data_IF_530480230104
#
_entry.id   IF_530480230104
#
_cell.length_a   1.000
_cell.length_b   1.000
_cell.length_c   1.000
_cell.angle_alpha   90.00
_cell.angle_beta   90.00
_cell.angle_gamma   90.00
#
_symmetry.space_group_name_H-M   'P 1'
#
loop_
_entity.id
_entity.type
_entity.pdbx_description
1 polymer ?
#
# COMPACT_ATOMS: atom_id res chain seq x y z
N UNK A 1 -18.68 1.27 12.50
CA UNK A 1 -19.24 1.62 11.30
C UNK A 1 -18.12 2.64 10.49
N UNK A 2 -17.64 1.07 9.75
CA UNK A 2 -16.41 1.47 8.54
C UNK A 2 -16.93 1.74 7.33
N UNK A 3 -17.38 3.22 6.66
CA UNK A 3 -17.53 3.60 5.48
C UNK A 3 -16.90 2.79 3.84
N UNK A 4 -17.14 2.33 3.15
CA UNK A 4 -16.21 2.05 1.56
C UNK A 4 -16.54 3.38 0.90
N UNK A 5 -16.13 4.04 0.59
CA UNK A 5 -16.60 5.58 -0.10
C UNK A 5 -16.89 4.80 -1.37
N UNK A 6 -17.76 5.03 -2.81
CA UNK A 6 -17.42 4.89 -3.96
C UNK A 6 -17.18 6.40 -4.55
N UNK A 7 -16.24 6.34 -4.89
CA UNK A 7 -15.56 7.62 -5.80
C UNK A 7 -16.30 8.18 -6.88
N UNK A 8 -16.72 7.39 -7.45
CA UNK A 8 -17.72 7.83 -8.75
C UNK A 8 -18.70 8.80 -8.57
N UNK A 9 -19.33 8.96 -7.53
CA UNK A 9 -20.25 9.98 -7.64
C UNK A 9 -20.43 10.90 -6.52
N UNK A 10 -19.53 11.75 -6.12
CA UNK A 10 -19.05 12.50 -5.45
C UNK A 10 -19.91 13.60 -5.11
N UNK A 11 -21.58 13.81 -5.84
CA UNK A 11 -22.25 15.34 -5.93
C UNK A 11 -23.66 14.64 -5.71
N UNK A 12 -23.91 13.50 -5.78
CA UNK A 12 -25.29 13.37 -6.14
C UNK A 12 -25.87 12.06 -5.13
N UNK A 13 -24.45 11.22 -4.42
CA UNK A 13 -25.10 9.91 -3.37
C UNK A 13 -25.80 10.29 -2.03
N UNK A 14 -27.08 9.80 -1.70
CA UNK A 14 -27.45 10.33 -0.06
C UNK A 14 -26.95 8.98 0.61
N UNK A 15 -26.59 9.16 1.86
CA UNK A 15 -26.40 7.75 2.90
C UNK A 15 -27.13 6.71 2.64
N UNK A 16 -28.44 6.62 2.42
CA UNK A 16 -29.19 5.75 1.65
C UNK A 16 -29.03 4.97 1.09
N UNK A 17 -28.76 5.96 0.10
CA UNK A 17 -28.30 5.05 -1.33
C UNK A 17 -26.98 4.23 -1.21
N UNK A 18 -26.14 4.75 -0.61
CA UNK A 18 -24.58 4.22 -0.65
C UNK A 18 -24.64 2.99 0.42
N UNK A 19 -25.60 3.33 1.53
CA UNK A 19 -26.05 1.54 2.32
C UNK A 19 -26.66 0.66 1.02
N UNK A 20 -27.76 0.99 0.55
CA UNK A 20 -28.21 0.06 -0.53
C UNK A 20 -27.24 0.01 -1.48
N UNK A 21 -26.51 0.03 -1.93
CA UNK A 21 -25.70 -0.11 -2.91
C UNK A 21 -24.37 -1.37 -2.39
N UNK A 22 -24.44 -0.50 -0.68
CA UNK A 22 -22.90 -1.22 -0.37
C UNK A 22 -21.61 -1.41 -0.91
N UNK A 23 -20.83 -2.55 -0.79
CA UNK A 23 -19.64 -2.83 -1.18
C UNK A 23 -19.44 -3.31 -2.34
N UNK A 24 -20.87 -3.60 -3.10
CA UNK A 24 -20.63 -4.37 -4.31
C UNK A 24 -19.60 -3.12 -5.95
N UNK A 25 -19.62 -1.95 -6.20
CA UNK A 25 -18.73 -1.06 -6.47
C UNK A 25 -17.73 -1.57 -6.84
N UNK A 26 -16.84 -1.84 -5.58
CA UNK A 26 -15.51 -2.46 -5.14
C UNK A 26 -15.45 -3.80 -5.61
N UNK A 27 -16.33 -4.47 -5.03
CA UNK A 27 -16.11 -5.98 -5.74
C UNK A 27 -16.31 -6.40 -7.33
N UNK A 28 -17.06 -5.45 -7.93
CA UNK A 28 -16.45 -6.04 -9.40
C UNK A 28 -15.30 -5.57 -10.02
N UNK A 29 -15.02 -4.46 -9.37
CA UNK A 29 -13.24 -3.90 -9.51
C UNK A 29 -12.50 -5.11 -10.24
N UNK A 30 -10.85 -4.87 -11.05
CA UNK A 30 -10.37 -5.90 -10.96
C UNK A 30 -8.89 -5.88 -10.00
N UNK A 31 -9.65 -5.19 -8.57
CA UNK A 31 -8.44 -4.74 -7.41
C UNK A 31 -9.17 -6.10 -6.79
N UNK A 32 -10.52 -6.28 -6.70
CA UNK A 32 -11.42 -7.38 -5.87
C UNK A 32 -10.86 -8.30 -6.61
N UNK A 33 -10.77 -8.66 -7.60
CA UNK A 33 -10.97 -9.71 -8.07
C UNK A 33 -9.03 -10.34 -8.78
N UNK A 34 -8.49 -9.41 -7.84
CA UNK A 34 -7.02 -9.76 -7.90
C UNK A 34 -6.26 -9.31 -6.28
N UNK A 35 -7.18 -9.27 -4.85
CA UNK A 35 -6.78 -9.35 -4.37
C UNK A 35 -6.24 -10.66 -3.48
N UNK A 36 -5.36 -11.36 -3.13
CA UNK A 36 -4.96 -12.17 -2.27
C UNK A 36 -5.77 -13.06 -1.20
N UNK A 37 -6.26 -12.37 -0.72
CA UNK A 37 -7.22 -12.45 0.59
C UNK A 37 -8.30 -12.59 0.36
N UNK A 38 -9.29 -11.64 -0.57
CA UNK A 38 -10.68 -12.26 -1.32
C UNK A 38 -10.93 -13.52 -2.17
N UNK A 39 -9.17 -13.80 -2.72
CA UNK A 39 -9.46 -14.62 -4.01
C UNK A 39 -9.06 -16.17 -2.96
N UNK A 40 -8.35 -16.36 -1.52
CA UNK A 40 -7.81 -17.32 -0.55
C UNK A 40 -7.34 -18.15 -1.12
N UNK A 41 -8.00 -19.49 -1.34
CA UNK A 41 -7.34 -20.88 -1.54
C UNK A 41 -7.26 -20.87 -3.08
N UNK A 42 -7.92 -20.44 -3.99
CA UNK A 42 -7.96 -19.84 -5.36
C UNK A 42 -6.82 -19.16 -5.66
N UNK A 43 -6.24 -18.43 -4.99
CA UNK A 43 -5.06 -17.23 -5.60
C UNK A 43 -4.01 -18.02 -6.10
N UNK A 44 -3.97 -18.17 -7.69
CA UNK A 44 -2.83 -18.40 -8.21
C UNK A 44 -1.54 -18.41 -7.59
N UNK A 45 -0.85 -19.67 -7.88
CA UNK A 45 0.40 -20.06 -7.09
C UNK A 45 1.81 -18.82 -7.38
N UNK A 46 2.33 -18.89 -6.95
CA UNK A 46 3.61 -17.74 -6.98
C UNK A 46 4.16 -17.51 -8.26
N UNK A 47 4.14 -19.41 -9.01
CA UNK A 47 5.38 -18.98 -10.27
C UNK A 47 4.13 -17.99 -11.15
N UNK A 48 2.80 -17.60 -11.21
CA UNK A 48 2.31 -16.95 -12.23
C UNK A 48 2.15 -15.51 -11.65
N UNK A 49 2.33 -15.00 -10.76
CA UNK A 49 2.46 -13.73 -10.10
C UNK A 49 3.39 -12.97 -10.52
N UNK A 50 2.93 -11.88 -10.83
CA UNK A 50 4.26 -10.42 -11.67
C UNK A 50 4.68 -9.59 -11.02
N UNK A 51 5.18 -9.18 -9.89
CA UNK A 51 4.96 -7.69 -9.44
C UNK A 51 5.32 -6.51 -9.96
N UNK A 52 6.00 -6.62 -11.23
CA UNK A 52 6.09 -5.47 -12.33
C UNK A 52 4.76 -5.16 -12.49
N UNK A 53 4.25 -6.56 -13.42
CA UNK A 53 3.17 -6.15 -13.87
C UNK A 53 1.99 -5.27 -12.56
N UNK A 54 1.26 -5.98 -11.82
CA UNK A 54 0.94 -5.63 -10.76
C UNK A 54 1.25 -4.46 -10.32
N UNK A 55 2.52 -3.71 -9.82
CA UNK A 55 2.99 -2.72 -9.68
C UNK A 55 2.59 -1.67 -10.60
N UNK A 56 3.23 -1.58 -12.18
CA UNK A 56 2.44 -0.71 -13.18
C UNK A 56 1.00 -0.64 -13.53
N UNK A 57 0.37 -1.83 -13.28
CA UNK A 57 -1.28 -1.36 -13.33
C UNK A 57 -1.61 -0.94 -12.19
N UNK A 58 -1.25 -0.49 -10.95
CA UNK A 58 -1.55 0.15 -9.93
C UNK A 58 -1.28 1.37 -10.31
N UNK A 59 0.18 1.48 -10.64
CA UNK A 59 0.62 2.93 -10.83
C UNK A 59 -0.11 3.53 -12.36
N UNK A 60 -0.91 3.04 -12.70
CA UNK A 60 -1.97 3.75 -13.92
C UNK A 60 -3.11 4.32 -12.85
N UNK A 61 -3.71 3.90 -12.09
CA UNK A 61 -4.71 4.30 -10.85
C UNK A 61 -4.29 5.49 -9.81
N UNK A 62 -2.72 5.57 -9.50
CA UNK A 62 -2.64 6.94 -8.57
C UNK A 62 -1.64 5.88 -7.53
N UNK A 63 -1.82 4.26 -7.37
CA UNK A 63 -1.56 3.70 -6.25
C UNK A 63 0.00 3.38 -6.62
N UNK A 64 1.26 2.93 -5.63
CA UNK A 64 2.33 3.06 -5.89
C UNK A 64 2.54 2.49 -4.52
N UNK A 65 2.89 1.19 -3.76
CA UNK A 65 2.84 0.66 -2.51
C UNK A 65 4.10 0.44 -2.17
N UNK A 66 4.93 0.29 -3.31
CA UNK A 66 6.61 -0.39 -2.68
C UNK A 66 7.39 0.60 -2.93
N UNK A 67 7.00 1.86 -3.38
CA UNK A 67 8.03 2.86 -3.83
C UNK A 67 7.14 4.01 -4.21
N UNK A 68 7.21 5.44 -3.73
CA UNK A 68 6.99 6.40 -4.47
C UNK A 68 7.61 7.56 -5.90
N UNK A 69 6.74 7.46 -6.35
CA UNK A 69 7.46 8.15 -7.73
C UNK A 69 6.68 9.76 -7.58
N UNK A 70 7.10 10.72 -7.88
CA UNK A 70 7.05 11.83 -8.25
C UNK A 70 8.03 13.23 -8.97
N UNK A 71 6.89 13.53 -9.69
CA UNK A 71 7.81 14.66 -10.51
C UNK A 71 7.85 16.07 -10.01
N UNK A 72 9.13 16.74 -9.46
CA UNK A 72 9.22 18.19 -9.19
C UNK A 72 10.25 18.31 -9.57
N UNK A 73 10.41 20.07 -9.10
CA UNK A 73 11.58 21.00 -9.65
C UNK A 73 12.68 20.40 -9.10
N UNK A 74 14.05 20.26 -9.58
CA UNK A 74 15.27 20.20 -8.97
C UNK A 74 15.82 20.85 -8.05
N UNK A 75 16.35 20.13 -7.08
CA UNK A 75 17.17 20.87 -6.03
C UNK A 75 17.78 21.57 -6.71
N UNK A 76 19.14 21.36 -7.34
CA UNK A 76 19.60 22.35 -7.80
C UNK A 76 19.88 23.21 -9.67
N UNK A 77 18.55 22.94 -9.85
CA UNK A 77 18.40 23.22 -11.45
C UNK A 77 16.74 23.51 -11.46
N UNK A 78 16.43 24.37 -12.45
CA UNK A 78 15.41 24.91 -12.38
C UNK A 78 14.72 24.01 -13.90
N UNK A 79 15.10 22.53 -13.54
CA UNK A 79 13.92 21.42 -14.05
C UNK A 79 13.07 20.84 -13.30
N UNK A 80 12.35 20.04 -13.83
CA UNK A 80 11.42 19.22 -13.36
C UNK A 80 12.07 17.81 -13.29
N UNK A 81 12.16 17.04 -12.04
CA UNK A 81 12.59 16.04 -11.70
C UNK A 81 12.21 14.58 -11.56
N UNK A 82 12.67 12.89 -11.73
CA UNK A 82 11.82 12.30 -11.25
C UNK A 82 12.33 11.77 -9.44
N UNK A 83 11.96 11.96 -8.55
CA UNK A 83 12.13 11.64 -7.45
C UNK A 83 11.55 9.94 -6.92
N UNK A 84 12.29 9.20 -6.81
CA UNK A 84 12.36 8.13 -6.02
C UNK A 84 12.27 8.30 -4.92
N UNK A 85 11.41 7.62 -3.87
CA UNK A 85 11.40 7.65 -2.12
C UNK A 85 10.94 6.30 -2.02
N UNK A 86 11.21 5.99 -0.49
CA UNK A 86 10.61 5.00 0.35
C UNK A 86 8.98 4.98 0.09
N UNK A 87 8.58 3.76 0.27
CA UNK A 87 6.94 3.70 0.33
C UNK A 87 6.47 4.52 1.60
N UNK A 88 5.59 5.07 1.66
CA UNK A 88 4.17 5.49 2.65
C UNK A 88 3.80 4.24 3.31
N UNK A 89 3.79 4.24 4.75
CA UNK A 89 3.50 3.65 6.07
C UNK A 89 1.67 3.74 6.09
N UNK A 90 1.02 2.89 6.59
CA UNK A 90 0.11 3.05 6.66
C UNK A 90 -0.70 3.93 7.71
N UNK A 91 0.00 3.82 8.83
CA UNK A 91 0.49 4.44 10.10
C UNK A 91 1.75 5.47 9.92
N UNK A 92 1.94 6.68 11.19
CA UNK A 92 3.17 7.27 11.56
C UNK A 92 3.55 5.85 12.11
N UNK A 93 5.30 6.25 11.55
CA UNK A 93 6.67 5.31 11.21
C UNK A 93 7.05 4.98 12.92
N UNK A 94 6.99 6.00 14.07
CA UNK A 94 6.49 5.42 15.29
C UNK A 94 5.84 4.60 15.85
N UNK A 95 4.59 4.53 15.76
CA UNK A 95 3.37 3.39 16.03
C UNK A 95 4.15 2.47 15.76
N UNK A 96 4.87 1.98 14.57
CA UNK A 96 5.35 0.38 14.71
C UNK A 96 6.98 -0.28 15.13
N UNK A 97 7.19 1.40 15.92
CA UNK A 97 8.57 0.71 16.52
C UNK A 97 8.76 0.15 17.68
N UNK A 98 7.10 0.12 18.39
CA UNK A 98 6.68 -0.57 19.85
C UNK A 98 6.75 -1.85 19.62
N UNK A 99 6.41 -2.58 20.73
CA UNK A 99 5.75 -4.20 20.78
C UNK A 99 4.72 -4.37 20.00
N UNK A 100 4.53 -5.74 18.89
CA UNK A 100 3.75 -6.56 18.30
C UNK A 100 2.61 -6.62 19.12
N UNK A 101 2.35 -6.40 20.29
CA UNK A 101 1.04 -6.48 20.94
C UNK A 101 0.87 -4.94 20.96
N UNK A 102 1.04 -4.10 20.98
CA UNK A 102 0.86 -2.85 21.19
C UNK A 102 -0.72 -2.18 20.57
N UNK A 103 -1.17 -1.65 20.89
CA UNK A 103 -2.58 -1.38 20.43
C UNK A 103 -3.19 -0.54 19.20
N UNK A 104 -1.78 0.54 18.59
CA UNK A 104 -2.16 0.57 17.46
C UNK A 104 -1.94 -0.62 16.36
N UNK A 105 -0.98 -1.69 16.71
CA UNK A 105 -0.40 -2.61 15.87
C UNK A 105 -1.72 -3.57 16.07
N UNK A 106 -2.19 -3.74 17.16
CA UNK A 106 -3.50 -4.66 16.88
C UNK A 106 -4.82 -3.91 16.42
N UNK A 107 -5.06 -2.51 16.23
CA UNK A 107 -6.18 -1.92 16.02
C UNK A 107 -5.84 -2.12 13.84
N UNK A 108 -4.93 -2.06 13.54
CA UNK A 108 -4.76 -2.04 12.08
C UNK A 108 -4.93 -3.73 12.09
N UNK A 109 -4.24 -4.36 12.29
CA UNK A 109 -4.87 -5.86 12.15
C UNK A 109 -5.87 -6.07 11.98
N UNK A 110 -6.69 -5.53 13.55
CA UNK A 110 -8.42 -6.00 13.34
C UNK A 110 -8.99 -5.22 12.09
N UNK A 111 -8.63 -3.97 11.95
CA UNK A 111 -8.96 -3.21 10.77
C UNK A 111 -8.90 -4.08 9.52
N UNK A 112 -7.83 -4.09 9.45
CA UNK A 112 -7.62 -5.24 7.94
C UNK A 112 -8.01 -6.44 7.67
N UNK A 113 -8.45 -7.12 8.87
CA UNK A 113 -8.96 -8.19 8.62
C UNK A 113 -10.53 -7.98 8.68
N UNK A 114 -10.87 -7.49 9.54
CA UNK A 114 -12.74 -7.13 9.75
C UNK A 114 -13.14 -6.17 7.87
N UNK A 115 -12.25 -5.85 7.39
CA UNK A 115 -12.52 -4.87 6.23
C UNK A 115 -12.74 -6.46 5.23
N UNK A 116 -11.29 -7.12 4.99
CA UNK A 116 -11.17 -8.39 4.37
C UNK A 116 -12.90 -9.01 4.33
N UNK A 117 -12.74 -9.48 5.45
CA UNK A 117 -14.23 -10.53 5.94
C UNK A 117 -15.58 -9.49 5.46
N UNK A 118 -15.86 -8.46 5.52
CA UNK A 118 -16.61 -7.56 5.21
C UNK A 118 -17.21 -7.75 3.53
N UNK A 119 -15.84 -7.94 2.90
CA UNK A 119 -15.71 -7.88 1.24
C UNK A 119 -15.47 -8.95 1.13
N UNK A 120 -15.94 -10.42 2.25
CA UNK A 120 -16.37 -12.03 1.51
C UNK A 120 -15.33 -13.01 1.42
N UNK A 121 -14.14 -12.12 2.45
CA UNK A 121 -12.91 -13.29 2.49
C UNK A 121 -13.51 -14.13 3.76
N UNK A 122 -12.33 -15.10 3.62
CA UNK A 122 -12.98 -16.44 4.49
C UNK A 122 -12.16 -15.89 5.71
N UNK A 123 -12.74 -16.06 6.95
CA UNK A 123 -12.52 -15.27 7.81
C UNK A 123 -10.87 -15.81 8.71
N UNK A 124 -10.59 -17.01 8.19
CA UNK A 124 -9.23 -17.23 8.54
C UNK A 124 -8.16 -17.02 8.13
N UNK A 125 -7.90 -16.88 6.36
CA UNK A 125 -7.66 -16.25 5.43
C UNK A 125 -7.08 -14.62 5.80
N UNK A 126 -8.38 -13.88 6.23
CA UNK A 126 -8.23 -12.85 6.64
C UNK A 126 -7.39 -12.47 7.36
N UNK A 127 -7.44 -12.97 8.49
CA UNK A 127 -6.93 -13.08 9.73
C UNK A 127 -5.49 -13.33 9.51
N UNK A 128 -5.19 -14.76 9.02
CA UNK A 128 -3.67 -14.89 8.60
C UNK A 128 -3.23 -13.24 7.65
N UNK A 129 -3.65 -12.90 6.90
CA UNK A 129 -3.39 -11.68 5.73
C UNK A 129 -2.95 -10.99 6.35
N UNK A 130 -3.83 -10.46 7.72
CA UNK A 130 -3.56 -9.06 8.18
C UNK A 130 -2.59 -9.09 9.08
N UNK A 131 -1.88 -10.54 9.71
CA UNK A 131 -1.13 -10.60 10.58
C UNK A 131 0.05 -10.09 9.35
N UNK A 132 0.62 -10.73 8.46
CA UNK A 132 1.75 -11.13 7.25
C UNK A 132 1.54 -9.54 7.32
N UNK A 133 0.55 -8.65 6.68
CA UNK A 133 0.50 -6.96 5.94
C UNK A 133 1.32 -6.44 7.49
N UNK A 134 0.99 -6.75 8.45
CA UNK A 134 1.27 -6.10 9.64
C UNK A 134 2.86 -6.34 9.97
N UNK A 135 3.10 -7.15 9.94
CA UNK A 135 4.56 -7.97 10.26
C UNK A 135 5.59 -7.31 8.69
N UNK A 136 5.03 -7.18 7.71
CA UNK A 136 5.53 -6.84 6.34
C UNK A 136 5.72 -5.21 6.86
N UNK A 137 4.61 -4.51 7.38
CA UNK A 137 4.34 -3.15 7.46
C UNK A 137 5.65 -2.87 9.08
N UNK A 138 5.87 -3.76 9.48
CA UNK A 138 7.08 -2.93 11.03
C UNK A 138 8.20 -3.39 9.89
N UNK A 139 8.26 -4.63 9.20
CA UNK A 139 9.62 -4.78 8.67
C UNK A 139 10.18 -3.53 7.90
N UNK A 140 9.03 -2.86 7.11
CA UNK A 140 9.54 -1.67 6.37
C UNK A 140 9.56 -0.56 7.27
N UNK A 141 8.96 -0.38 8.17
CA UNK A 141 9.17 1.03 9.10
C UNK A 141 10.45 0.84 9.51
N UNK A 142 10.72 -0.30 10.12
CA UNK A 142 12.43 -0.37 10.43
C UNK A 142 13.53 0.30 9.94
N UNK A 143 13.15 -0.31 8.60
CA UNK A 143 14.38 -0.07 7.29
C UNK A 143 13.83 1.31 6.91
N UNK A 144 12.90 2.22 7.15
CA UNK A 144 12.67 3.41 6.75
C UNK A 144 13.31 4.24 8.29
N UNK A 145 13.48 3.81 9.57
CA UNK A 145 13.70 4.66 10.54
C UNK A 145 15.27 4.30 10.84
N UNK A 146 16.21 3.35 10.08
CA UNK A 146 17.47 3.32 10.01
C UNK A 146 18.02 4.21 9.34
N UNK A 147 17.31 4.67 8.06
CA UNK A 147 17.77 5.49 7.23
C UNK A 147 17.22 7.31 8.16
N UNK A 148 16.42 7.60 8.91
CA UNK A 148 16.39 8.81 9.48
C UNK A 148 17.45 9.50 10.20
N UNK A 149 18.07 8.05 11.04
CA UNK A 149 18.93 8.98 11.84
C UNK A 149 19.87 9.87 11.61
N UNK A 150 20.06 9.92 10.19
CA UNK A 150 21.53 10.16 9.42
C UNK A 150 21.57 11.32 8.57
N UNK A 151 20.49 12.30 8.91
CA UNK A 151 19.92 13.39 7.54
C UNK A 151 20.41 14.78 7.59
N UNK A 152 21.29 14.75 7.16
CA UNK A 152 21.47 16.20 6.02
C UNK A 152 20.64 16.23 4.90
N UNK A 153 19.91 17.17 4.66
CA UNK A 153 19.32 17.54 2.96
C UNK A 153 20.60 16.89 2.03
N UNK A 154 21.76 17.30 2.10
CA UNK A 154 23.00 16.61 1.25
C UNK A 154 22.87 15.18 1.06
N UNK A 155 22.43 14.30 2.38
CA UNK A 155 22.80 12.85 2.13
C UNK A 155 21.48 12.54 2.12
N UNK A 156 20.09 13.16 1.08
CA UNK A 156 19.00 12.56 0.92
C UNK A 156 19.33 12.69 -0.88
N UNK A 157 19.98 13.86 -1.39
CA UNK A 157 20.18 14.14 -2.47
C UNK A 157 21.36 13.23 -3.32
N UNK A 158 20.32 11.59 -3.68
CA UNK A 158 21.77 10.99 -4.45
C UNK A 158 21.00 10.45 -6.40
N UNK A 159 21.39 11.87 -7.37
CA UNK A 159 21.22 12.05 -8.44
C UNK A 159 21.79 10.50 -9.13
N UNK A 160 21.22 10.26 -10.12
CA UNK A 160 21.32 8.74 -10.26
C UNK A 160 20.71 8.61 -11.74
N UNK A 161 21.03 7.71 -12.94
CA UNK A 161 20.40 7.29 -13.94
C UNK A 161 19.47 6.46 -13.49
N UNK A 162 18.22 6.45 -14.90
CA UNK A 162 17.24 4.84 -14.11
C UNK A 162 18.34 3.53 -14.44
N UNK A 163 19.20 3.98 -15.50
CA UNK A 163 19.97 2.68 -15.72
C UNK A 163 20.75 2.19 -14.86
N UNK A 164 21.31 2.57 -14.37
CA UNK A 164 22.05 2.73 -12.88
C UNK A 164 21.39 2.21 -11.60
N UNK A 165 19.86 2.82 -11.65
CA UNK A 165 19.27 1.74 -10.50
C UNK A 165 18.76 0.35 -10.74
N UNK A 166 18.22 0.47 -12.54
CA UNK A 166 18.60 -1.27 -12.77
C UNK A 166 19.34 -2.26 -12.82
N UNK A 167 20.56 -1.43 -12.67
CA UNK A 167 21.70 -2.26 -12.84
C UNK A 167 22.03 -2.77 -10.84
N UNK A 168 22.03 -1.56 -10.31
CA UNK A 168 21.96 -1.65 -8.97
C UNK A 168 21.26 -2.57 -8.12
N UNK A 169 19.71 -2.36 -8.53
CA UNK A 169 18.75 -2.74 -7.60
C UNK A 169 17.66 -3.72 -8.21
N UNK A 170 18.48 -5.15 -8.47
CA UNK A 170 17.57 -6.28 -9.31
C UNK A 170 16.88 -6.87 -8.10
N UNK A 171 15.88 -7.30 -8.46
CA UNK A 171 15.49 -8.66 -7.83
C UNK A 171 14.77 -10.08 -8.57
#
# INVERSE_FOLDING_TARGET
>A
MHYVINSINWFSTSEAKIEEIGVQPYLITQFAKEWPTLIGKNWPNRSSFDLNDVTTRYSRVGTMPLFSVSVSVSLTESRYTIYLDEPRLFMPGTLYMGSRTNSALKALETYLRDVAIELGADPAVAAQDATGVVDFQIKLAKIKASQLWNRRLSDRYHPTTLAAIGKNYSY
#
